data_IF_883207144025
#
_entry.id   IF_883207144025
#
_cell.length_a   1.000
_cell.length_b   1.000
_cell.length_c   1.000
_cell.angle_alpha   90.00
_cell.angle_beta   90.00
_cell.angle_gamma   90.00
#
_symmetry.space_group_name_H-M   'P 1'
#
loop_
_entity.id
_entity.type
_entity.pdbx_description
1 polymer ?
#
# COMPACT_ATOMS: atom_id res chain seq x y z
N UNK A 1 3.52 15.43 -0.08
CA UNK A 1 4.21 16.34 0.15
C UNK A 1 5.00 16.64 -1.61
N UNK A 2 5.57 15.52 -1.74
CA UNK A 2 6.35 15.40 -3.17
C UNK A 2 5.27 16.10 -4.33
N UNK A 3 4.11 15.83 -4.53
CA UNK A 3 3.27 16.22 -5.69
C UNK A 3 3.14 18.31 -4.88
N UNK A 4 3.02 18.31 -4.04
CA UNK A 4 3.04 19.77 -3.54
C UNK A 4 4.52 20.33 -3.79
N UNK A 5 5.33 20.26 -3.59
CA UNK A 5 6.61 20.82 -3.46
C UNK A 5 7.49 20.39 -5.18
N UNK A 6 6.70 19.62 -5.60
CA UNK A 6 6.63 19.81 -7.39
C UNK A 6 6.17 21.17 -8.22
N UNK A 7 4.61 21.37 -7.40
CA UNK A 7 3.39 22.47 -8.01
C UNK A 7 4.10 23.54 -7.41
N UNK A 8 5.08 23.64 -6.24
CA UNK A 8 5.64 24.58 -5.40
C UNK A 8 7.09 25.41 -6.35
N UNK A 9 8.08 24.32 -7.04
CA UNK A 9 8.90 24.65 -7.63
C UNK A 9 8.79 24.90 -8.41
N UNK A 10 7.59 24.50 -9.36
CA UNK A 10 7.01 25.26 -10.79
C UNK A 10 7.06 26.79 -10.66
N UNK A 11 5.78 27.04 -10.15
CA UNK A 11 5.66 28.76 -9.28
C UNK A 11 6.41 29.24 -8.60
N UNK A 12 7.27 28.55 -8.10
CA UNK A 12 8.86 29.81 -7.34
C UNK A 12 9.48 30.13 -8.58
N UNK A 13 9.14 29.41 -10.19
CA UNK A 13 10.47 30.38 -10.54
C UNK A 13 9.27 31.36 -11.43
N UNK A 14 8.18 31.48 -11.91
CA UNK A 14 7.37 32.32 -12.29
C UNK A 14 7.26 33.89 -11.85
N UNK A 15 7.13 33.47 -10.29
CA UNK A 15 7.01 34.74 -8.98
C UNK A 15 8.35 34.96 -8.48
N UNK A 16 9.77 35.37 -9.44
CA UNK A 16 10.85 36.44 -8.64
C UNK A 16 10.90 37.17 -7.63
N UNK A 17 9.78 37.65 -7.27
CA UNK A 17 9.42 38.62 -6.38
C UNK A 17 8.50 38.18 -4.86
N UNK A 18 9.22 37.47 -3.71
CA UNK A 18 8.56 38.11 -2.52
C UNK A 18 9.28 36.44 -1.49
N UNK A 19 9.96 36.75 -0.48
CA UNK A 19 9.97 36.56 0.87
C UNK A 19 10.25 34.90 1.19
N UNK A 20 11.05 34.46 1.12
CA UNK A 20 11.80 33.17 2.16
C UNK A 20 10.90 32.15 2.44
N UNK A 21 10.58 31.75 0.88
CA UNK A 21 9.91 30.41 1.09
C UNK A 21 10.90 29.43 0.97
N UNK A 22 11.29 28.38 2.11
CA UNK A 22 12.12 27.61 2.12
C UNK A 22 12.24 26.21 0.96
N UNK A 23 12.96 26.11 0.20
CA UNK A 23 12.92 25.23 -0.83
C UNK A 23 12.82 23.77 -0.01
N UNK A 24 11.35 23.28 0.05
CA UNK A 24 10.62 22.10 0.67
C UNK A 24 11.28 20.76 0.05
N UNK A 25 12.03 20.82 -0.62
CA UNK A 25 13.00 20.06 -0.89
C UNK A 25 14.26 19.49 -0.24
N UNK A 26 15.35 20.51 0.51
CA UNK A 26 15.79 20.97 1.78
C UNK A 26 15.55 20.41 2.87
N UNK A 27 14.53 20.54 3.32
CA UNK A 27 14.10 20.43 4.72
C UNK A 27 14.54 18.94 5.34
N UNK A 28 14.86 18.73 6.20
CA UNK A 28 14.90 17.73 7.28
C UNK A 28 13.11 17.47 7.40
N UNK A 29 12.70 16.55 7.91
CA UNK A 29 11.38 15.57 7.99
C UNK A 29 11.14 16.43 9.81
N UNK A 30 11.88 17.17 10.29
CA UNK A 30 11.87 17.42 11.44
C UNK A 30 11.51 19.10 11.41
N UNK A 31 12.38 20.15 10.00
CA UNK A 31 12.29 20.90 9.74
C UNK A 31 10.85 21.21 9.38
N UNK A 32 10.25 20.66 8.04
CA UNK A 32 8.84 20.56 7.57
C UNK A 32 7.82 19.94 8.51
N UNK A 33 8.16 19.30 9.60
CA UNK A 33 7.44 19.48 10.55
C UNK A 33 6.74 20.47 11.19
N UNK A 34 8.01 21.21 11.54
CA UNK A 34 7.82 22.62 12.60
C UNK A 34 6.83 23.65 11.57
N UNK A 35 7.55 24.07 10.20
CA UNK A 35 6.73 24.80 9.17
C UNK A 35 5.56 24.38 8.93
N UNK A 36 4.63 22.84 9.26
CA UNK A 36 4.00 22.61 9.01
C UNK A 36 2.57 22.87 10.42
N UNK A 37 3.43 22.97 11.01
CA UNK A 37 2.86 23.19 12.89
C UNK A 37 2.53 25.17 12.89
N UNK A 38 3.54 25.59 12.16
CA UNK A 38 3.36 27.28 12.15
C UNK A 38 2.04 27.41 11.37
N UNK A 39 1.91 26.92 10.38
CA UNK A 39 1.21 27.49 9.20
C UNK A 39 -0.34 26.32 9.91
N UNK A 40 -0.42 26.08 11.02
CA UNK A 40 -1.03 25.50 11.76
C UNK A 40 -2.13 24.32 10.92
N UNK A 41 -1.51 23.48 10.14
CA UNK A 41 -2.08 22.10 9.32
C UNK A 41 -1.25 21.19 9.87
N UNK A 42 -0.56 20.93 10.91
CA UNK A 42 0.03 19.37 11.32
C UNK A 42 -1.42 18.84 12.37
N UNK A 43 -1.75 17.75 11.08
CA UNK A 43 -2.78 16.56 12.39
C UNK A 43 -1.75 16.05 12.83
N UNK A 44 -2.46 15.73 13.98
CA UNK A 44 -2.53 14.97 15.42
C UNK A 44 -2.27 13.20 14.31
N UNK A 45 -1.33 12.40 14.99
CA UNK A 45 -1.25 11.08 14.74
C UNK A 45 -1.97 10.20 15.10
N UNK A 46 -2.89 9.47 14.31
CA UNK A 46 -3.74 8.78 14.60
C UNK A 46 -2.99 7.89 14.47
N UNK A 47 -3.30 6.31 16.07
CA UNK A 47 -2.61 4.92 15.60
C UNK A 47 -3.67 4.17 16.67
N UNK A 48 -3.20 3.23 16.10
CA UNK A 48 -4.03 2.17 17.00
C UNK A 48 -2.90 1.07 17.96
N UNK A 49 -3.43 0.38 19.42
CA UNK A 49 -2.72 -0.59 19.87
C UNK A 49 -2.96 -2.15 19.15
N UNK A 50 -1.64 -2.81 19.74
CA UNK A 50 -1.80 -4.12 19.03
C UNK A 50 -2.81 -4.86 19.94
N UNK A 51 -3.42 -4.56 20.95
CA UNK A 51 -4.56 -5.48 21.74
C UNK A 51 -5.88 -4.78 21.00
N UNK A 52 -5.97 -3.88 20.18
CA UNK A 52 -7.31 -3.18 19.65
C UNK A 52 -7.43 -4.33 18.45
N UNK A 53 -9.10 -4.23 18.22
CA UNK A 53 -9.65 -4.75 17.22
C UNK A 53 -9.52 -4.55 15.64
N UNK A 54 -9.22 -5.22 14.31
CA UNK A 54 -9.31 -5.16 13.16
C UNK A 54 -10.37 -3.93 12.45
N UNK A 55 -11.52 -3.88 13.30
CA UNK A 55 -13.04 -3.74 12.85
C UNK A 55 -12.71 -2.00 13.66
N UNK A 56 -11.43 -1.84 14.68
CA UNK A 56 -11.50 0.01 15.14
C UNK A 56 -10.71 -0.01 14.01
N UNK A 57 -9.59 -0.30 13.68
CA UNK A 57 -8.38 -0.14 12.66
C UNK A 57 -8.98 0.19 11.79
N UNK A 58 -9.96 -0.72 10.93
CA UNK A 58 -10.97 -0.09 9.90
C UNK A 58 -11.93 1.24 9.76
N UNK A 59 -12.40 1.48 10.84
CA UNK A 59 -13.18 2.42 11.17
C UNK A 59 -12.35 3.89 11.39
N UNK A 60 -11.11 4.14 12.32
CA UNK A 60 -10.07 5.04 12.11
C UNK A 60 -9.57 5.59 10.88
N UNK A 61 -9.56 4.37 9.94
CA UNK A 61 -8.73 4.63 8.80
C UNK A 61 -9.87 5.65 7.60
N UNK A 62 -11.04 5.09 7.60
CA UNK A 62 -12.07 5.31 6.98
C UNK A 62 -12.73 6.59 7.44
N UNK A 63 -12.78 7.14 8.85
CA UNK A 63 -12.88 8.43 9.38
C UNK A 63 -11.87 9.71 9.49
N UNK A 64 -10.54 8.97 9.48
CA UNK A 64 -9.62 10.16 9.35
C UNK A 64 -9.07 10.28 8.08
N UNK A 65 -9.77 9.61 7.25
CA UNK A 65 -8.95 9.31 5.50
C UNK A 65 -7.97 9.39 5.10
N UNK A 66 -6.96 7.96 6.22
CA UNK A 66 -6.05 7.72 6.06
C UNK A 66 -5.64 6.28 5.36
N UNK A 67 -4.66 6.66 4.80
CA UNK A 67 -4.38 4.73 3.91
C UNK A 67 -3.18 4.08 4.74
N UNK A 68 -2.93 4.21 5.61
CA UNK A 68 -1.67 3.74 6.45
C UNK A 68 -1.73 4.06 7.94
N UNK A 69 -2.07 3.16 9.09
CA UNK A 69 -2.47 3.13 10.75
C UNK A 69 -1.05 2.60 10.96
N UNK A 70 -0.67 3.03 12.29
CA UNK A 70 0.88 2.57 13.03
C UNK A 70 -0.15 1.63 13.88
N UNK A 71 0.57 0.91 14.19
CA UNK A 71 -0.09 -0.37 15.18
C UNK A 71 1.37 -0.19 15.90
N UNK A 72 0.87 0.08 17.41
CA UNK A 72 2.19 0.25 18.38
C UNK A 72 2.02 -0.80 19.25
N UNK A 73 2.93 -1.17 20.12
CA UNK A 73 2.92 -1.74 21.52
C UNK A 73 2.44 -0.96 22.52
N UNK A 74 1.48 -1.50 23.23
CA UNK A 74 0.65 -0.91 24.38
C UNK A 74 1.80 -0.71 25.84
N UNK A 75 2.97 -1.26 25.83
CA UNK A 75 3.89 -1.70 26.89
C UNK A 75 4.75 -0.73 26.45
N UNK A 76 5.45 -0.55 25.70
CA UNK A 76 7.17 0.12 24.80
C UNK A 76 6.37 1.34 24.28
N UNK A 77 5.38 1.58 23.79
CA UNK A 77 4.94 2.31 22.71
C UNK A 77 5.47 2.33 21.39
N UNK A 78 6.27 0.91 21.43
CA UNK A 78 7.64 0.93 19.91
C UNK A 78 6.61 0.78 18.98
N UNK A 79 6.92 1.04 17.76
CA UNK A 79 5.66 1.02 16.85
C UNK A 79 6.01 -0.70 15.81
N UNK A 80 5.20 -1.70 15.77
CA UNK A 80 4.95 -2.79 15.65
C UNK A 80 4.74 -3.34 13.89
N UNK A 81 3.77 -2.38 13.68
CA UNK A 81 3.24 -2.67 12.00
C UNK A 81 2.64 -1.64 11.38
N UNK A 82 2.30 -1.43 10.46
CA UNK A 82 1.86 -0.32 9.39
C UNK A 82 0.38 -1.38 9.03
N UNK A 83 -0.78 -0.85 9.56
CA UNK A 83 -2.25 -1.62 8.64
C UNK A 83 -2.47 -0.38 8.07
N UNK A 84 -3.02 -1.48 6.92
CA UNK A 84 -3.29 -0.86 5.06
C UNK A 84 -4.96 -1.31 5.32
N UNK A 85 -5.63 -0.26 4.08
CA UNK A 85 -6.81 -0.77 3.61
C UNK A 85 -6.44 -2.34 2.59
N UNK A 86 -5.37 -2.61 2.09
CA UNK A 86 -5.24 -3.26 1.36
C UNK A 86 -4.82 -4.94 2.23
N UNK A 87 -4.08 -4.29 3.37
CA UNK A 87 -4.46 -5.70 4.36
C UNK A 87 -5.29 -6.26 4.75
N UNK A 88 -6.36 -5.14 5.32
CA UNK A 88 -7.56 -5.78 5.74
C UNK A 88 -8.46 -6.56 4.47
N UNK A 89 -8.86 -5.75 3.25
CA UNK A 89 -9.22 -6.56 2.63
C UNK A 89 -8.80 -7.73 1.96
N UNK A 90 -6.87 -7.67 1.93
CA UNK A 90 -6.49 -9.36 1.83
C UNK A 90 -6.93 -10.37 2.82
N UNK A 91 -6.94 -10.13 4.33
CA UNK A 91 -7.76 -10.21 5.44
C UNK A 91 -9.07 -11.18 4.84
N UNK A 92 -9.72 -10.58 4.93
CA UNK A 92 -11.25 -10.42 4.66
C UNK A 92 -11.45 -11.70 3.35
N UNK A 93 -10.32 -11.24 2.12
CA UNK A 93 -10.62 -12.47 1.08
C UNK A 93 -10.24 -13.95 1.70
N UNK A 94 -9.05 -13.96 2.49
CA UNK A 94 -8.89 -14.85 3.04
C UNK A 94 -9.40 -15.83 3.79
N UNK A 95 -10.00 -14.71 4.80
CA UNK A 95 -11.04 -15.37 5.92
C UNK A 95 -12.37 -14.97 5.38
N UNK A 96 -12.77 -14.47 4.74
CA UNK A 96 -14.23 -14.33 4.59
C UNK A 96 -14.93 -15.07 4.45
N UNK A 97 -14.89 -16.34 4.00
CA UNK A 97 -15.66 -16.85 3.67
C UNK A 97 -15.87 -17.56 4.70
N UNK A 98 -15.37 -18.02 6.11
CA UNK A 98 -15.57 -18.20 7.14
C UNK A 98 -16.60 -17.30 8.03
N UNK A 99 -16.97 -16.33 7.57
CA UNK A 99 -18.02 -15.22 8.28
C UNK A 99 -19.19 -14.94 7.22
N UNK A 100 -20.19 -14.88 8.47
CA UNK A 100 -21.62 -15.00 7.45
C UNK A 100 -21.75 -13.76 6.22
N UNK A 101 -21.93 -14.51 5.27
CA UNK A 101 -22.07 -13.48 4.17
C UNK A 101 -22.71 -12.80 4.05
N UNK A 102 -23.00 -11.52 3.94
CA UNK A 102 -23.65 -10.43 3.87
C UNK A 102 -24.68 -10.47 2.55
N UNK A 103 -25.52 -10.47 2.61
CA UNK A 103 -26.78 -10.77 1.54
C UNK A 103 -26.76 -9.80 0.07
N UNK A 104 -25.95 -8.82 0.62
CA UNK A 104 -24.98 -8.04 -0.68
C UNK A 104 -24.09 -8.49 -1.27
N UNK A 105 -23.81 -9.36 -1.19
CA UNK A 105 -22.71 -9.73 -1.85
C UNK A 105 -22.82 -10.23 -3.35
N UNK A 106 -23.88 -10.49 -3.80
CA UNK A 106 -24.46 -10.71 -5.16
C UNK A 106 -24.58 -9.48 -5.84
N UNK A 107 -24.37 -8.50 -4.85
CA UNK A 107 -24.60 -7.02 -5.54
C UNK A 107 -23.71 -6.34 -6.39
N UNK A 108 -24.11 -5.82 -7.68
CA UNK A 108 -22.79 -4.92 -7.83
C UNK A 108 -22.54 -3.45 -7.43
N UNK A 109 -21.17 -3.49 -7.52
CA UNK A 109 -20.53 -2.23 -6.72
C UNK A 109 -21.67 -0.70 -7.04
N UNK A 110 -21.97 -0.89 -8.34
CA UNK A 110 -23.25 0.15 -8.62
C UNK A 110 -24.50 0.23 -7.92
N UNK A 111 -25.00 -1.00 -8.02
CA UNK A 111 -26.22 -1.02 -6.97
C UNK A 111 -26.18 -0.90 -5.41
N UNK A 112 -24.63 -1.27 -4.70
CA UNK A 112 -24.45 -0.83 -3.80
C UNK A 112 -23.81 1.09 -3.64
N UNK A 113 -24.10 1.25 -4.70
CA UNK A 113 -23.60 2.76 -4.62
C UNK A 113 -22.06 2.91 -3.90
N UNK A 114 -21.27 2.10 -4.32
CA UNK A 114 -19.64 1.45 -3.66
C UNK A 114 -18.85 2.64 -5.11
N UNK A 115 -18.24 3.15 -4.60
CA UNK A 115 -17.56 4.48 -5.53
C UNK A 115 -18.19 5.83 -6.18
N UNK A 116 -17.45 6.34 -7.44
CA UNK A 116 -18.00 7.55 -7.50
C UNK A 116 -18.44 6.87 -9.06
N UNK A 117 -19.36 6.76 -9.90
CA UNK A 117 -20.08 6.58 -10.74
C UNK A 117 -20.02 8.11 -11.71
N UNK A 118 -20.38 9.58 -11.51
CA UNK A 118 -20.45 10.51 -12.23
C UNK A 118 -19.25 11.61 -11.50
N UNK A 119 -18.48 12.44 -12.55
CA UNK A 119 -17.62 13.63 -12.20
C UNK A 119 -16.32 12.86 -12.26
N UNK A 120 -16.14 11.54 -13.17
CA UNK A 120 -14.99 11.33 -12.66
C UNK A 120 -13.98 12.18 -13.69
N UNK A 121 -12.54 12.37 -13.07
CA UNK A 121 -11.78 13.24 -13.56
C UNK A 121 -10.78 12.28 -14.59
N UNK A 122 -10.57 12.81 -15.69
CA UNK A 122 -9.41 12.03 -16.40
C UNK A 122 -8.43 13.01 -16.87
N UNK A 123 -7.23 12.15 -17.58
CA UNK A 123 -6.55 13.21 -18.16
C UNK A 123 -5.75 12.53 -19.45
N UNK A 124 -5.68 13.05 -20.10
CA UNK A 124 -4.89 12.33 -21.67
C UNK A 124 -3.59 12.12 -21.55
N UNK A 125 -3.01 11.77 -22.73
CA UNK A 125 -1.52 10.99 -22.68
C UNK A 125 -0.98 12.53 -23.12
N UNK A 126 -1.33 13.34 -23.80
CA UNK A 126 -1.06 14.85 -24.20
C UNK A 126 -0.95 15.81 -22.87
N UNK A 127 -1.75 15.46 -22.03
CA UNK A 127 -2.10 16.49 -20.71
C UNK A 127 -0.80 16.99 -20.37
N UNK A 128 -0.65 18.50 -20.18
CA UNK A 128 0.64 18.34 -19.45
C UNK A 128 0.19 17.93 -17.74
N UNK A 129 1.26 17.52 -17.34
CA UNK A 129 1.61 17.50 -16.40
C UNK A 129 1.65 18.18 -14.53
N UNK A 130 1.49 19.36 -14.76
CA UNK A 130 0.92 20.36 -14.10
C UNK A 130 -0.69 20.63 -13.55
N UNK A 131 -1.00 20.43 -14.62
CA UNK A 131 -2.77 19.71 -14.55
C UNK A 131 -3.23 18.71 -14.13
N UNK A 132 -2.34 17.63 -13.96
CA UNK A 132 -2.22 15.94 -13.31
C UNK A 132 -2.42 16.79 -11.84
N UNK A 133 -1.36 16.98 -11.46
CA UNK A 133 -0.41 17.07 -10.30
C UNK A 133 -2.34 18.62 -9.72
N UNK A 134 -2.71 19.18 -10.52
CA UNK A 134 -3.62 19.74 -9.67
C UNK A 134 -4.78 19.30 -9.07
N UNK A 135 -4.97 18.42 -10.42
CA UNK A 135 -6.36 17.63 -9.65
C UNK A 135 -6.23 16.59 -8.35
N UNK A 136 -5.02 15.82 -8.68
CA UNK A 136 -4.53 15.21 -7.52
C UNK A 136 -4.74 16.01 -6.24
N UNK A 137 -4.40 17.10 -6.03
CA UNK A 137 -4.12 17.84 -4.89
C UNK A 137 -5.22 18.55 -4.67
N UNK A 138 -6.45 18.99 -5.62
CA UNK A 138 -6.76 20.00 -5.09
C UNK A 138 -8.63 19.14 -5.07
N UNK A 139 -8.72 17.88 -5.49
CA UNK A 139 -9.80 16.85 -5.77
C UNK A 139 -9.11 15.54 -4.58
N UNK A 140 -8.21 15.69 -4.06
CA UNK A 140 -7.20 14.99 -2.78
C UNK A 140 -7.42 13.71 -3.34
N UNK A 141 -7.69 13.39 -4.50
CA UNK A 141 -7.39 11.76 -5.03
C UNK A 141 -6.30 11.02 -5.19
N UNK A 142 -5.86 9.79 -5.11
CA UNK A 142 -4.79 9.93 -5.05
C UNK A 142 -4.06 9.21 -6.16
N UNK A 143 -5.41 9.03 -7.44
CA UNK A 143 -4.67 9.06 -9.21
C UNK A 143 -5.81 9.24 -9.82
N UNK A 144 -5.05 9.84 -11.04
CA UNK A 144 -6.09 10.26 -12.01
C UNK A 144 -6.18 9.18 -13.31
N UNK A 145 -7.48 8.55 -13.53
CA UNK A 145 -7.00 7.35 -14.93
C UNK A 145 -6.68 8.66 -16.14
N UNK A 146 -5.68 7.67 -16.84
CA UNK A 146 -5.18 8.02 -18.24
C UNK A 146 -6.17 7.56 -19.00
N UNK A 147 -7.09 8.29 -20.16
CA UNK A 147 -7.98 7.54 -21.01
C UNK A 147 -7.25 8.36 -22.66
N UNK A 148 -7.71 7.63 -23.33
CA UNK A 148 -7.63 7.70 -24.92
C UNK A 148 -8.99 8.46 -25.39
N UNK A 149 -8.49 9.95 -26.11
CA UNK A 149 -9.08 11.24 -26.58
C UNK A 149 -10.36 10.53 -27.04
N UNK A 150 -10.64 9.62 -27.93
CA UNK A 150 -11.65 9.40 -29.05
C UNK A 150 -12.40 8.70 -28.43
N UNK A 151 -12.22 7.10 -27.31
CA UNK A 151 -12.63 6.08 -27.03
C UNK A 151 -12.98 6.10 -25.18
N UNK A 152 -12.07 7.29 -25.04
CA UNK A 152 -12.14 7.02 -23.54
C UNK A 152 -11.84 5.85 -22.39
N UNK A 153 -11.22 5.36 -23.41
CA UNK A 153 -10.66 3.65 -23.09
C UNK A 153 -9.40 4.08 -21.85
N UNK A 154 -9.26 3.78 -21.10
CA UNK A 154 -8.30 3.93 -19.87
C UNK A 154 -7.11 2.76 -20.52
N UNK A 155 -6.36 3.61 -20.62
CA UNK A 155 -4.60 3.48 -21.47
C UNK A 155 -3.71 3.17 -20.08
N UNK A 156 -3.69 4.10 -18.71
CA UNK A 156 -2.55 3.94 -18.14
C UNK A 156 -2.96 4.75 -16.67
N UNK A 157 -3.00 4.94 -15.46
CA UNK A 157 -3.35 5.62 -14.50
C UNK A 157 -1.78 6.61 -14.08
N UNK A 158 -1.92 8.02 -13.56
CA UNK A 158 -1.12 8.64 -12.93
C UNK A 158 -0.98 9.08 -11.53
N UNK A 159 -0.25 8.33 -10.10
CA UNK A 159 -0.40 8.58 -9.05
C UNK A 159 0.31 9.16 -8.85
N UNK A 160 -0.50 9.58 -7.25
CA UNK A 160 0.52 10.38 -5.97
C UNK A 160 1.87 9.89 -6.03
N UNK A 161 1.71 8.23 -6.36
CA UNK A 161 3.38 7.84 -6.09
C UNK A 161 3.81 7.90 -7.43
N UNK A 162 4.10 7.78 -8.36
CA UNK A 162 4.34 8.44 -10.27
C UNK A 162 5.14 9.71 -9.57
N UNK A 163 4.28 10.44 -9.09
CA UNK A 163 5.10 11.96 -8.92
C UNK A 163 6.85 11.60 -7.84
N UNK A 164 7.00 11.02 -7.64
CA UNK A 164 8.14 10.60 -6.73
C UNK A 164 9.41 10.72 -7.65
N UNK A 165 8.94 9.86 -8.96
CA UNK A 165 9.96 9.00 -10.18
C UNK A 165 10.64 10.42 -10.63
N UNK A 166 9.25 11.54 -10.70
CA UNK A 166 9.52 13.08 -11.08
C UNK A 166 10.35 13.77 -9.79
N UNK A 167 10.29 13.65 -9.02
CA UNK A 167 11.13 14.29 -7.58
C UNK A 167 12.58 13.86 -7.75
N UNK A 168 13.11 12.58 -8.15
CA UNK A 168 14.21 12.16 -8.09
C UNK A 168 15.04 12.61 -9.60
N UNK A 169 14.24 12.94 -10.43
CA UNK A 169 14.90 12.84 -12.04
C UNK A 169 15.73 14.56 -11.67
N UNK A 170 17.29 14.50 -11.66
CA UNK A 170 17.87 15.46 -11.79
C UNK A 170 17.79 16.69 -12.34
N UNK A 171 17.53 16.41 -13.77
CA UNK A 171 17.26 16.98 -15.28
C UNK A 171 15.52 17.85 -14.92
N UNK A 172 15.19 17.70 -14.60
CA UNK A 172 13.45 17.89 -14.38
C UNK A 172 13.16 19.35 -13.65
N UNK A 173 14.06 19.66 -14.06
CA UNK A 173 14.08 21.45 -13.45
C UNK A 173 12.94 22.53 -14.12
N UNK A 174 12.20 22.08 -14.98
CA UNK A 174 10.73 22.36 -15.29
C UNK A 174 9.37 21.06 -15.72
N UNK A 175 8.18 21.35 -14.45
CA UNK A 175 7.53 20.25 -14.90
C UNK A 175 6.45 20.35 -16.28
N UNK A 176 7.03 20.92 -17.48
CA UNK A 176 6.81 21.02 -18.85
C UNK A 176 6.88 19.71 -19.34
N UNK A 177 6.26 18.56 -18.92
CA UNK A 177 6.12 17.38 -19.38
C UNK A 177 4.65 16.92 -19.89
N UNK A 178 4.15 15.92 -20.13
CA UNK A 178 3.41 15.50 -20.83
C UNK A 178 3.26 14.21 -19.64
N UNK A 179 1.62 14.02 -19.38
CA UNK A 179 1.31 12.53 -18.15
C UNK A 179 1.99 11.35 -19.10
N UNK A 180 2.22 11.49 -20.28
CA UNK A 180 2.91 10.02 -21.33
C UNK A 180 4.17 10.08 -20.84
N UNK A 181 5.02 11.22 -21.04
CA UNK A 181 6.08 11.61 -20.60
C UNK A 181 6.41 11.09 -19.28
N UNK A 182 6.02 11.69 -18.45
CA UNK A 182 5.92 11.54 -16.83
C UNK A 182 5.51 10.30 -16.41
N UNK A 183 4.95 9.09 -16.78
CA UNK A 183 4.99 7.99 -17.01
C UNK A 183 5.90 7.04 -17.48
N UNK A 184 6.80 7.45 -18.40
CA UNK A 184 7.98 6.61 -18.46
C UNK A 184 9.00 6.71 -17.48
N UNK A 185 9.11 7.63 -16.48
CA UNK A 185 9.38 7.88 -15.22
C UNK A 185 9.70 6.98 -14.49
N UNK A 186 8.17 6.20 -14.31
CA UNK A 186 7.58 4.75 -13.32
C UNK A 186 9.19 4.01 -13.54
N UNK A 187 9.87 3.67 -14.21
CA UNK A 187 11.00 2.97 -14.65
C UNK A 187 11.91 3.07 -14.46
N UNK A 188 11.93 4.59 -14.08
CA UNK A 188 13.83 4.92 -14.44
C UNK A 188 14.60 5.70 -12.68
N UNK A 189 13.59 4.88 -11.92
CA UNK A 189 14.35 4.82 -10.91
C UNK A 189 15.55 4.36 -10.32
N UNK A 190 16.91 4.54 -11.10
CA UNK A 190 18.21 3.89 -10.79
C UNK A 190 18.31 3.47 -9.23
N UNK A 191 17.60 4.20 -8.39
CA UNK A 191 18.07 3.46 -6.69
C UNK A 191 16.52 3.32 -6.36
N UNK A 192 15.84 2.62 -6.71
CA UNK A 192 14.75 1.99 -6.30
C UNK A 192 14.93 0.57 -6.03
N UNK A 193 15.16 -0.33 -5.28
CA UNK A 193 14.97 -1.38 -4.81
C UNK A 193 13.73 -1.79 -4.77
N UNK A 194 12.62 -2.56 -5.82
CA UNK A 194 11.15 -2.97 -5.17
C UNK A 194 11.40 -4.10 -4.71
N UNK A 195 10.54 -4.59 -4.02
CA UNK A 195 9.95 -5.89 -2.89
C UNK A 195 10.36 -6.96 -4.22
N UNK A 196 10.44 -6.97 -5.66
CA UNK A 196 10.31 -7.69 -6.26
C UNK A 196 11.97 -8.14 -6.79
N UNK A 197 12.47 -6.75 -6.74
CA UNK A 197 13.94 -7.11 -6.47
C UNK A 197 14.52 -7.91 -5.23
N UNK A 198 14.46 -7.29 -4.43
CA UNK A 198 14.65 -8.26 -3.49
C UNK A 198 14.18 -9.69 -2.77
N UNK A 199 13.10 -10.09 -3.15
CA UNK A 199 12.34 -11.55 -3.39
C UNK A 199 13.41 -12.13 -5.13
N UNK A 200 13.71 -11.62 -5.73
CA UNK A 200 13.91 -12.00 -6.83
C UNK A 200 15.81 -12.40 -6.59
N UNK A 201 16.18 -11.70 -5.75
CA UNK A 201 17.60 -11.70 -5.37
C UNK A 201 17.82 -12.59 -4.01
N UNK A 202 17.10 -12.74 -3.08
CA UNK A 202 16.63 -13.28 -2.15
C UNK A 202 16.39 -14.92 -1.95
N UNK A 203 15.40 -14.62 -2.67
CA UNK A 203 14.73 -16.25 -2.40
C UNK A 203 14.63 -16.82 -4.33
N UNK A 204 14.30 -16.08 -5.46
CA UNK A 204 13.88 -16.60 -6.60
C UNK A 204 15.61 -17.41 -7.23
N UNK A 205 16.64 -16.26 -7.14
CA UNK A 205 17.70 -16.57 -7.54
C UNK A 205 18.85 -17.71 -6.68
N UNK A 206 18.68 -17.66 -5.33
CA UNK A 206 19.18 -18.80 -4.70
C UNK A 206 18.25 -19.99 -4.53
N UNK A 207 16.77 -20.11 -4.93
CA UNK A 207 16.20 -21.17 -5.03
C UNK A 207 15.70 -21.79 -6.72
N UNK A 208 16.36 -21.08 -7.43
CA UNK A 208 16.34 -21.75 -8.91
C UNK A 208 17.13 -22.95 -9.00
N UNK A 209 18.14 -23.62 -8.01
CA UNK A 209 19.05 -24.55 -8.06
C UNK A 209 18.05 -25.69 -7.09
N UNK A 210 17.25 -25.36 -6.54
CA UNK A 210 16.45 -26.16 -5.43
C UNK A 210 15.53 -27.15 -6.45
N UNK A 211 15.07 -28.70 -5.99
CA UNK A 211 14.67 -29.75 -7.40
C UNK A 211 13.03 -29.22 -6.93
N UNK A 212 12.38 -29.24 -7.82
CA UNK A 212 11.15 -29.03 -7.88
C UNK A 212 10.27 -30.21 -7.06
N UNK A 213 9.96 -29.26 -5.60
CA UNK A 213 9.23 -30.16 -4.31
C UNK A 213 7.54 -30.54 -5.13
N UNK A 214 7.41 -31.99 -5.77
CA UNK A 214 6.55 -32.69 -5.88
C UNK A 214 5.29 -32.53 -4.90
N UNK A 215 4.42 -31.43 -5.02
CA UNK A 215 3.41 -31.23 -4.03
C UNK A 215 2.72 -32.60 -4.44
N UNK A 216 1.88 -32.95 -3.30
CA UNK A 216 0.98 -33.82 -3.61
C UNK A 216 -0.22 -33.25 -3.87
N UNK A 217 -1.02 -34.09 -4.69
CA UNK A 217 -1.83 -33.79 -5.36
C UNK A 217 -2.98 -33.22 -4.29
N UNK A 218 -3.44 -31.96 -3.92
CA UNK A 218 -4.18 -31.65 -3.03
C UNK A 218 -5.12 -32.34 -3.24
N UNK A 219 -5.82 -33.19 -3.12
CA UNK A 219 -7.65 -33.95 -3.03
C UNK A 219 -8.47 -32.56 -2.81
N UNK A 220 -9.35 -31.85 -2.96
CA UNK A 220 -10.44 -30.91 -2.46
C UNK A 220 -11.04 -31.89 -1.93
N UNK A 221 -11.25 -32.73 -0.72
CA UNK A 221 -12.50 -33.39 -0.41
C UNK A 221 -13.20 -32.03 0.20
N UNK A 222 -14.36 -32.26 -0.57
CA UNK A 222 -15.53 -31.42 -0.48
C UNK A 222 -16.26 -31.88 0.95
N UNK A 223 -16.03 -31.44 2.13
CA UNK A 223 -17.00 -31.84 3.26
C UNK A 223 -17.96 -31.40 3.38
N UNK A 224 -18.96 -32.18 3.53
CA UNK A 224 -20.58 -31.79 3.75
C UNK A 224 -20.08 -31.04 5.36
N UNK A 225 -21.37 -29.97 5.71
CA UNK A 225 -21.04 -29.30 6.77
C UNK A 225 -20.82 -29.97 8.20
N UNK A 226 -19.97 -29.79 8.78
CA UNK A 226 -20.36 -30.03 10.60
C UNK A 226 -19.26 -29.57 11.48
N UNK A 227 -18.08 -28.93 11.18
CA UNK A 227 -17.17 -28.32 11.86
C UNK A 227 -17.57 -27.93 13.30
N UNK A 228 -17.70 -27.90 14.68
CA UNK A 228 -17.64 -26.59 15.66
C UNK A 228 -16.64 -26.25 15.94
N UNK A 229 -16.88 -24.75 16.30
CA UNK A 229 -15.62 -23.19 16.28
C UNK A 229 -14.80 -24.43 17.04
N UNK A 230 -14.73 -24.62 18.12
CA UNK A 230 -13.54 -25.66 19.08
C UNK A 230 -12.73 -26.24 18.46
N UNK A 231 -13.40 -27.11 17.07
CA UNK A 231 -12.72 -27.90 16.52
C UNK A 231 -11.36 -27.75 15.45
N UNK A 232 -12.05 -26.15 15.08
CA UNK A 232 -11.42 -25.26 14.23
C UNK A 232 -10.38 -24.53 14.89
N UNK A 233 -10.60 -24.48 16.23
CA UNK A 233 -9.63 -23.75 16.99
C UNK A 233 -8.22 -24.44 17.74
N UNK A 234 -8.85 -25.36 17.40
CA UNK A 234 -7.86 -26.79 18.04
C UNK A 234 -6.48 -26.92 16.78
N UNK A 235 -7.53 -27.05 15.59
CA UNK A 235 -6.84 -27.57 14.33
C UNK A 235 -5.91 -26.29 13.71
N UNK A 236 -6.56 -25.22 14.18
CA UNK A 236 -5.33 -23.98 14.01
C UNK A 236 -4.33 -23.99 14.59
N UNK A 237 -5.00 -23.91 15.95
CA UNK A 237 -3.23 -23.93 17.23
C UNK A 237 -2.60 -25.01 16.70
N UNK A 238 -3.05 -26.16 16.60
CA UNK A 238 -1.96 -27.82 15.93
C UNK A 238 -1.37 -27.10 14.58
N UNK A 239 -1.73 -26.73 14.16
CA UNK A 239 -1.42 -25.88 12.80
C UNK A 239 -0.03 -25.03 12.99
N UNK A 240 -0.19 -24.18 13.93
CA UNK A 240 0.79 -23.12 14.41
C UNK A 240 1.72 -23.43 15.35
N UNK A 241 1.57 -24.30 16.20
CA UNK A 241 2.61 -25.10 16.64
C UNK A 241 3.51 -26.08 15.77
N UNK A 242 3.04 -26.45 15.05
CA UNK A 242 3.74 -27.76 14.06
C UNK A 242 4.62 -27.19 12.74
N UNK A 243 3.99 -25.23 12.76
CA UNK A 243 4.80 -24.53 11.77
C UNK A 243 6.19 -23.88 12.63
N UNK A 244 5.28 -23.28 14.22
CA UNK A 244 7.09 -22.91 15.08
C UNK A 244 7.55 -24.01 15.32
N UNK A 245 7.18 -25.32 15.68
CA UNK A 245 8.51 -26.33 15.50
C UNK A 245 9.41 -26.82 14.83
N UNK A 246 8.95 -26.35 13.09
CA UNK A 246 9.53 -26.32 12.19
C UNK A 246 10.30 -25.28 11.93
N UNK A 247 10.36 -24.26 12.15
CA UNK A 247 10.90 -22.95 11.87
C UNK A 247 11.58 -22.91 13.38
N UNK A 248 11.69 -22.92 14.48
CA UNK A 248 12.64 -23.37 15.63
C UNK A 248 13.78 -24.53 15.48
N UNK A 249 13.16 -25.12 14.33
CA UNK A 249 14.23 -26.96 13.89
C UNK A 249 14.23 -27.44 15.62
N UNK A 250 12.88 -27.55 15.86
CA UNK A 250 13.01 -28.56 17.33
C UNK A 250 12.19 -30.23 16.58
N UNK A 251 11.60 -30.26 15.76
CA UNK A 251 11.78 -31.70 14.94
C UNK A 251 13.54 -32.11 14.51
N UNK A 252 14.13 -31.43 14.58
CA UNK A 252 15.53 -32.20 14.58
C UNK A 252 16.24 -32.57 15.53
N UNK A 253 15.89 -31.80 16.80
CA UNK A 253 16.66 -32.50 17.77
C UNK A 253 15.61 -33.75 18.83
N UNK A 254 14.65 -33.58 18.39
CA UNK A 254 13.79 -35.09 18.47
C UNK A 254 14.25 -35.93 18.15
N UNK A 255 14.76 -35.85 16.41
CA UNK A 255 15.13 -37.29 15.65
C UNK A 255 17.14 -37.49 15.91
N UNK A 256 17.09 -36.53 16.62
CA UNK A 256 18.65 -36.95 16.82
C UNK A 256 18.46 -37.65 18.04
N UNK A 257 17.58 -37.62 19.22
CA UNK A 257 17.21 -37.98 20.05
C UNK A 257 16.97 -39.55 20.61
N UNK A 258 16.15 -39.80 19.23
CA UNK A 258 15.22 -41.32 18.76
C UNK A 258 16.74 -42.11 18.17
N UNK A 259 18.02 -41.59 17.68
CA UNK A 259 19.03 -42.31 17.18
C UNK A 259 20.09 -42.66 17.91
N UNK A 260 19.86 -42.39 19.31
CA UNK A 260 20.97 -42.77 20.43
C UNK A 260 20.68 -43.70 21.51
N UNK A 261 19.10 -44.84 21.06
CA UNK A 261 19.29 -45.95 21.65
C UNK A 261 19.19 -46.96 21.42
#
# INVERSE_FOLDING_TARGET
LVCKALIFRERGQADALVDDKHDLGKLTIQQYRELVQKEGKLKELVYINANNSLLEAARLLAQHRIHRLPVLDPESGSPLFILTHKRLLKFLWCFGQQFSQPDYHIRTAKDLNVGSWVGIRVVFPDTPLTICLDILLNKGVSGVPVVERDTFKVVDMYSRFDAVGIALEESADSLDVSVEQALKFKNLGRGIISLSDVINHMVVKPGANLKPIRVPRRHYTSHPYDCSDVDLRSRLQDSATLLEDTATGKLRKDISNLSLR
#
